data_IF_747407582877
#
_entry.id   IF_747407582877
#
_cell.length_a   1.000
_cell.length_b   1.000
_cell.length_c   1.000
_cell.angle_alpha   90.00
_cell.angle_beta   90.00
_cell.angle_gamma   90.00
#
_symmetry.space_group_name_H-M   'P 1'
#
loop_
_entity.id
_entity.type
_entity.pdbx_description
1 polymer ?
#
# COMPACT_ATOMS: atom_id res chain seq x y z
N UNK A 1 1.50 0.82 -16.64
CA UNK A 1 0.93 1.85 -17.66
C UNK A 1 -0.17 1.07 -18.29
N UNK A 2 -0.10 0.42 -18.92
CA UNK A 2 -1.30 -0.29 -20.00
C UNK A 2 -2.60 -0.03 -19.32
N UNK A 3 -2.97 -0.79 -18.33
CA UNK A 3 -4.31 -1.21 -17.71
C UNK A 3 -4.56 0.85 -17.24
N UNK A 4 -3.90 1.21 -16.79
CA UNK A 4 -4.07 2.63 -16.34
C UNK A 4 -4.54 3.16 -17.16
N UNK A 5 -4.17 3.22 -18.49
CA UNK A 5 -4.51 4.18 -19.42
C UNK A 5 -5.82 3.19 -20.18
N UNK A 6 -6.15 2.02 -19.91
CA UNK A 6 -7.51 1.47 -20.48
C UNK A 6 -8.62 1.71 -19.24
N UNK A 7 -8.23 2.05 -18.07
CA UNK A 7 -9.18 2.62 -17.35
C UNK A 7 -9.53 4.26 -17.54
N UNK A 8 -9.21 5.13 -18.25
CA UNK A 8 -8.89 6.37 -18.56
C UNK A 8 -7.94 7.32 -18.34
N UNK A 9 -7.18 6.56 -17.29
CA UNK A 9 -6.22 7.45 -16.61
C UNK A 9 -5.13 8.28 -17.84
N UNK A 10 -5.44 9.17 -18.85
CA UNK A 10 -4.49 9.74 -19.99
C UNK A 10 -3.42 10.63 -20.02
N UNK A 11 -3.57 11.51 -18.75
CA UNK A 11 -2.80 12.55 -18.54
C UNK A 11 -1.50 12.30 -17.94
N UNK A 12 -1.64 10.02 -17.88
CA UNK A 12 -0.52 9.37 -17.93
C UNK A 12 0.57 9.54 -19.16
N UNK A 13 0.65 10.21 -19.98
CA UNK A 13 1.42 10.84 -21.05
C UNK A 13 2.86 9.80 -21.14
N UNK A 14 3.93 10.08 -20.11
CA UNK A 14 5.12 9.69 -20.35
C UNK A 14 5.61 8.22 -19.95
N UNK A 15 6.89 8.39 -20.35
CA UNK A 15 7.16 6.60 -20.20
C UNK A 15 6.93 5.69 -19.04
N UNK A 16 7.04 4.73 -18.65
CA UNK A 16 6.58 3.67 -17.53
C UNK A 16 8.00 4.05 -16.58
N UNK A 17 9.31 4.90 -17.35
CA UNK A 17 10.56 4.69 -16.52
C UNK A 17 10.68 5.79 -16.02
N UNK A 18 9.75 7.19 -16.44
CA UNK A 18 9.46 8.30 -16.20
C UNK A 18 9.42 8.46 -14.82
N UNK A 19 7.86 7.76 -14.49
CA UNK A 19 7.04 7.47 -13.19
C UNK A 19 7.63 6.57 -12.37
N UNK A 20 8.60 5.57 -13.07
CA UNK A 20 9.00 4.25 -12.03
C UNK A 20 8.32 3.90 -10.94
N UNK A 21 8.73 3.36 -9.88
CA UNK A 21 8.10 2.59 -8.98
C UNK A 21 7.16 3.72 -8.07
N UNK A 22 7.49 5.04 -8.19
CA UNK A 22 6.82 6.39 -7.50
C UNK A 22 5.42 6.37 -8.01
N UNK A 23 5.15 5.75 -9.14
CA UNK A 23 3.76 5.42 -9.80
C UNK A 23 2.74 5.01 -8.45
N UNK A 24 3.48 3.94 -7.86
CA UNK A 24 2.65 3.01 -7.03
C UNK A 24 1.68 3.98 -5.78
N UNK A 25 2.81 5.58 -5.26
CA UNK A 25 2.74 6.64 -4.55
C UNK A 25 2.25 7.37 -4.69
N UNK A 26 1.63 7.51 -6.28
CA UNK A 26 0.92 9.04 -6.84
C UNK A 26 1.31 9.46 -6.83
N UNK A 27 2.79 9.41 -7.79
CA UNK A 27 3.85 10.31 -8.42
C UNK A 27 3.00 11.29 -10.15
N UNK A 28 2.00 10.21 -10.48
CA UNK A 28 1.34 10.83 -11.62
C UNK A 28 0.21 11.57 -11.72
N UNK A 29 0.47 12.61 -12.39
CA UNK A 29 -0.41 14.10 -12.45
C UNK A 29 -2.14 12.95 -13.15
N UNK A 30 -2.69 12.96 -12.40
CA UNK A 30 -4.74 13.05 -13.06
C UNK A 30 -5.44 13.82 -13.01
N UNK A 31 -6.45 13.83 -13.41
CA UNK A 31 -7.40 14.62 -13.50
C UNK A 31 -8.46 14.04 -12.43
N UNK A 32 -9.21 15.14 -11.73
CA UNK A 32 -10.72 14.46 -10.67
C UNK A 32 -11.55 13.30 -11.76
N UNK A 33 -11.54 13.91 -12.83
CA UNK A 33 -12.71 13.03 -13.60
C UNK A 33 -12.22 11.84 -13.87
N UNK A 34 -10.44 12.07 -14.49
CA UNK A 34 -9.88 10.50 -14.99
C UNK A 34 -9.97 9.46 -13.75
N UNK A 35 -9.88 10.02 -12.58
CA UNK A 35 -10.21 9.27 -11.33
C UNK A 35 -11.65 8.58 -11.20
N UNK A 36 -12.41 9.13 -10.92
CA UNK A 36 -13.81 9.02 -10.86
C UNK A 36 -13.73 8.05 -11.52
N UNK A 37 -13.64 8.51 -13.38
CA UNK A 37 -14.02 7.24 -14.39
C UNK A 37 -13.12 6.31 -14.10
N UNK A 38 -12.06 6.24 -13.66
CA UNK A 38 -11.04 4.78 -13.01
C UNK A 38 -11.72 3.80 -11.90
N UNK A 39 -12.55 4.45 -10.90
CA UNK A 39 -13.15 3.96 -9.76
C UNK A 39 -14.28 3.73 -10.15
N UNK A 40 -15.26 4.36 -11.06
CA UNK A 40 -16.40 3.98 -11.74
C UNK A 40 -16.02 2.41 -12.14
N UNK A 41 -15.15 1.65 -12.79
CA UNK A 41 -14.94 0.48 -13.83
C UNK A 41 -14.40 -0.20 -12.30
N UNK A 42 -14.26 -0.03 -10.89
CA UNK A 42 -14.01 -1.12 -9.48
C UNK A 42 -15.34 -1.00 -9.40
N UNK A 43 -16.47 -0.29 -9.01
CA UNK A 43 -17.63 -0.29 -8.82
C UNK A 43 -18.43 -0.51 -9.05
N UNK A 44 -18.91 -0.90 -10.61
CA UNK A 44 -18.99 -1.81 -11.59
C UNK A 44 -18.78 -2.84 -12.64
N UNK A 45 -18.32 -3.76 -11.23
CA UNK A 45 -18.04 -5.45 -11.59
C UNK A 45 -16.52 -5.23 -12.78
N UNK A 46 -15.80 -4.55 -13.18
CA UNK A 46 -14.82 -4.15 -13.66
C UNK A 46 -14.76 -3.74 -15.05
N UNK A 47 -16.64 -3.41 -15.50
CA UNK A 47 -16.42 -2.85 -16.89
C UNK A 47 -16.67 -0.94 -16.50
N UNK A 48 -15.85 -0.47 -17.61
CA UNK A 48 -15.54 0.75 -18.17
C UNK A 48 -16.94 0.99 -18.99
N UNK A 49 -17.43 2.61 -18.38
CA UNK A 49 -18.32 3.41 -19.41
C UNK A 49 -17.92 4.53 -19.19
N UNK A 50 -17.44 5.26 -20.59
CA UNK A 50 -17.06 6.46 -20.24
C UNK A 50 -17.89 7.26 -20.19
N UNK A 51 -17.39 8.25 -19.29
CA UNK A 51 -18.47 9.46 -18.01
C UNK A 51 -19.18 10.26 -18.94
N UNK A 52 -20.26 10.81 -18.59
CA UNK A 52 -21.00 11.30 -19.98
C UNK A 52 -21.61 12.60 -18.67
N UNK A 53 -21.14 13.89 -19.21
CA UNK A 53 -21.68 14.99 -18.93
C UNK A 53 -23.19 15.21 -19.04
N UNK A 54 -23.69 14.94 -20.51
CA UNK A 54 -24.97 15.46 -20.84
C UNK A 54 -25.64 14.05 -21.17
N UNK A 55 -27.05 14.13 -20.11
CA UNK A 55 -27.80 13.03 -20.62
C UNK A 55 -28.20 12.41 -21.88
N UNK A 56 -28.40 12.74 -23.03
CA UNK A 56 -27.99 12.43 -24.25
C UNK A 56 -26.80 12.35 -24.75
N UNK A 57 -25.66 12.19 -24.46
CA UNK A 57 -24.81 11.75 -24.88
C UNK A 57 -24.49 10.31 -25.47
N UNK A 58 -24.73 9.96 -26.54
CA UNK A 58 -24.08 8.85 -27.48
C UNK A 58 -23.70 7.38 -26.73
N UNK A 59 -24.38 6.29 -26.83
CA UNK A 59 -23.85 5.29 -26.13
C UNK A 59 -22.80 4.77 -26.82
N UNK A 60 -21.44 4.66 -25.39
CA UNK A 60 -20.55 3.89 -25.48
C UNK A 60 -20.37 2.65 -24.95
N UNK A 61 -20.25 1.80 -26.11
CA UNK A 61 -19.36 0.23 -25.78
C UNK A 61 -18.79 -0.10 -24.64
N UNK A 62 -19.30 -0.83 -24.03
CA UNK A 62 -18.62 -1.24 -22.47
C UNK A 62 -17.33 -1.88 -22.98
N UNK A 63 -16.50 -1.80 -22.32
CA UNK A 63 -15.09 -2.75 -22.00
C UNK A 63 -15.00 -3.05 -20.73
N UNK A 64 -14.83 -4.26 -20.55
CA UNK A 64 -14.47 -5.45 -19.56
C UNK A 64 -12.82 -5.08 -19.00
N UNK A 65 -12.01 -4.43 -18.09
CA UNK A 65 -10.77 -4.71 -18.00
C UNK A 65 -10.22 -5.05 -16.96
N UNK A 66 -11.31 -5.41 -16.05
CA UNK A 66 -11.31 -6.50 -14.49
C UNK A 66 -11.95 -7.55 -14.74
N UNK A 67 -12.02 -8.45 -13.91
CA UNK A 67 -12.98 -9.64 -13.75
C UNK A 67 -14.04 -9.08 -12.44
N UNK A 68 -15.22 -9.42 -12.11
CA UNK A 68 -16.28 -8.99 -11.23
C UNK A 68 -15.12 -9.64 -9.89
N UNK A 69 -14.57 -10.72 -9.71
CA UNK A 69 -13.93 -11.39 -8.45
C UNK A 69 -12.81 -10.38 -8.32
N UNK A 70 -11.91 -9.94 -9.14
CA UNK A 70 -10.83 -8.73 -8.61
C UNK A 70 -11.53 -7.86 -8.28
N UNK A 71 -12.40 -6.88 -8.57
CA UNK A 71 -13.58 -6.07 -8.01
C UNK A 71 -14.19 -6.04 -6.84
N UNK A 72 -14.32 -7.06 -6.51
CA UNK A 72 -15.20 -7.42 -5.44
C UNK A 72 -14.05 -7.69 -4.51
N UNK A 73 -13.06 -8.25 -4.72
CA UNK A 73 -11.72 -8.06 -3.38
C UNK A 73 -11.21 -6.67 -3.12
N UNK A 74 -10.82 -5.87 -4.18
CA UNK A 74 -10.40 -4.47 -3.89
C UNK A 74 -11.16 -3.95 -3.47
N UNK A 75 -13.08 -3.85 -3.32
CA UNK A 75 -14.35 -3.00 -2.71
C UNK A 75 -14.50 -3.94 -1.21
N UNK A 76 -14.05 -5.22 -1.27
CA UNK A 76 -14.27 -5.82 -0.01
C UNK A 76 -12.86 -5.06 1.08
N UNK A 77 -11.49 -4.59 0.62
CA UNK A 77 -10.56 -4.34 0.66
C UNK A 77 -11.24 -3.13 1.33
N UNK A 78 -11.56 -1.98 0.79
CA UNK A 78 -11.76 -0.67 0.59
C UNK A 78 -12.95 -0.19 1.52
N UNK A 79 -13.84 -1.49 1.30
CA UNK A 79 -14.75 -0.78 2.80
C UNK A 79 -14.91 -1.74 4.07
N UNK A 80 -13.92 -2.48 4.46
CA UNK A 80 -13.15 -2.80 5.46
C UNK A 80 -12.77 -2.10 6.15
N UNK A 81 -13.51 -1.64 7.53
CA UNK A 81 -13.21 -0.33 8.94
C UNK A 81 -12.14 -0.89 9.49
N UNK A 82 -11.43 -2.45 9.42
CA UNK A 82 -10.41 -2.76 10.30
C UNK A 82 -9.30 -2.55 9.58
N UNK A 83 -9.50 -3.24 8.22
CA UNK A 83 -8.44 -3.15 7.11
C UNK A 83 -7.90 -1.55 7.48
N UNK A 84 -8.65 -0.70 7.25
CA UNK A 84 -8.23 1.13 7.56
C UNK A 84 -7.53 1.41 8.77
N UNK A 85 -7.66 0.76 9.89
CA UNK A 85 -7.85 1.26 11.22
C UNK A 85 -6.75 1.41 11.85
N UNK A 86 -5.64 1.23 11.23
CA UNK A 86 -3.79 1.04 11.87
C UNK A 86 -3.92 3.25 11.30
N UNK A 87 -4.75 3.41 10.05
CA UNK A 87 -4.14 5.22 9.66
C UNK A 87 -5.35 5.93 9.86
N UNK A 88 -6.36 5.25 9.91
CA UNK A 88 -7.50 6.51 10.56
C UNK A 88 -8.11 6.26 11.53
N UNK A 89 -7.35 5.49 12.64
CA UNK A 89 -7.77 4.82 13.81
C UNK A 89 -9.11 4.31 13.53
N UNK A 90 -9.69 3.63 14.73
CA UNK A 90 -11.15 2.86 14.50
C UNK A 90 -12.34 4.06 14.71
N UNK A 91 -11.91 5.38 14.57
CA UNK A 91 -12.86 6.67 14.62
C UNK A 91 -13.94 6.08 13.15
N UNK A 92 -14.99 6.58 13.40
CA UNK A 92 -16.06 6.97 12.49
C UNK A 92 -16.02 7.43 11.32
N UNK A 93 -15.19 8.28 11.03
CA UNK A 93 -15.12 9.48 9.92
C UNK A 93 -15.38 8.55 8.85
N UNK A 94 -14.51 7.47 8.53
CA UNK A 94 -14.59 6.26 7.13
C UNK A 94 -15.70 4.94 7.59
N UNK A 95 -16.84 5.52 8.46
CA UNK A 95 -17.71 4.68 9.00
C UNK A 95 -18.52 5.06 8.43
N UNK A 96 -19.10 4.28 7.18
CA UNK A 96 -20.83 4.59 7.09
C UNK A 96 -22.09 4.03 7.37
N UNK A 97 -22.94 4.17 7.36
CA UNK A 97 -24.27 3.51 7.39
C UNK A 97 -24.25 2.53 6.18
N UNK A 98 -24.21 2.45 5.32
CA UNK A 98 -24.24 1.95 3.86
C UNK A 98 -22.43 1.26 3.55
N UNK A 99 -22.02 0.20 3.11
CA UNK A 99 -21.26 -0.23 3.04
C UNK A 99 -20.77 0.23 1.50
N UNK A 100 -19.53 1.25 1.80
CA UNK A 100 -18.36 1.96 0.84
C UNK A 100 -17.74 1.69 1.01
N UNK A 101 -16.75 1.77 0.05
CA UNK A 101 -15.29 1.52 -0.56
C UNK A 101 -14.80 3.09 -0.53
N UNK A 102 -13.65 3.10 0.02
CA UNK A 102 -12.92 4.34 0.45
C UNK A 102 -11.50 4.86 0.16
N UNK A 103 -10.83 5.30 -0.61
CA UNK A 103 -9.27 5.76 -0.19
C UNK A 103 -9.02 6.60 -0.18
N UNK A 104 -8.26 7.16 0.22
CA UNK A 104 -7.87 8.51 0.21
C UNK A 104 -6.26 8.84 -0.33
N UNK A 105 -6.07 9.97 -0.51
CA UNK A 105 -4.48 9.98 -1.18
C UNK A 105 -4.10 11.65 -0.31
N UNK A 106 -3.01 11.93 -0.11
CA UNK A 106 -2.25 13.00 -0.02
C UNK A 106 -1.15 13.16 -0.69
N UNK A 107 -0.91 14.02 -0.80
CA UNK A 107 0.13 14.81 -2.18
C UNK A 107 1.56 14.76 -0.82
N UNK A 108 2.81 14.79 -1.35
CA UNK A 108 3.99 15.31 -0.63
C UNK A 108 3.26 16.98 -0.16
N UNK A 109 4.16 17.49 0.98
CA UNK A 109 3.54 18.48 1.21
C UNK A 109 2.42 19.27 1.55
N UNK A 110 1.39 18.15 0.95
CA UNK A 110 -0.13 18.80 1.82
C UNK A 110 -0.25 19.59 0.26
N UNK A 111 -0.35 19.53 -0.67
CA UNK A 111 -0.40 20.48 -2.11
C UNK A 111 -1.51 19.85 -2.21
N UNK A 112 -2.10 18.37 -2.63
CA UNK A 112 -2.91 17.90 -2.75
C UNK A 112 -3.86 16.67 -1.68
N UNK A 113 -5.23 17.08 -1.77
CA UNK A 113 -5.83 16.25 -0.91
C UNK A 113 -6.99 15.11 -1.59
N UNK A 114 -7.41 13.98 -1.27
CA UNK A 114 -8.02 13.32 -2.18
C UNK A 114 -9.05 12.41 -1.26
N UNK A 115 -9.96 12.35 -1.73
CA UNK A 115 -10.88 10.94 -1.14
C UNK A 115 -11.51 10.78 -2.12
N UNK A 116 -11.51 9.41 -3.06
CA UNK A 116 -12.63 9.19 -3.83
C UNK A 116 -13.46 7.06 -2.99
N UNK A 117 -14.49 7.83 -3.49
CA UNK A 117 -15.52 6.30 -2.71
C UNK A 117 -16.48 5.96 -3.35
N UNK A 118 -16.92 4.78 -3.72
CA UNK A 118 -18.43 3.94 -4.24
C UNK A 118 -18.87 3.43 -3.07
N UNK A 119 -20.25 3.42 -3.17
CA UNK A 119 -21.03 2.56 -2.72
C UNK A 119 -21.75 1.47 -3.71
N UNK A 120 -23.02 0.31 -3.44
CA UNK A 120 -23.28 -0.19 -4.44
C UNK A 120 -24.19 0.92 -5.69
N UNK A 121 -24.21 1.72 -5.56
CA UNK A 121 -24.80 2.76 -6.50
C UNK A 121 -24.02 4.03 -7.20
N UNK A 122 -23.77 4.83 -6.04
CA UNK A 122 -22.79 5.98 -6.19
C UNK A 122 -21.67 5.51 -6.22
N UNK A 123 -20.38 6.93 -7.20
CA UNK A 123 -19.37 6.63 -7.15
C UNK A 123 -18.81 8.20 -6.81
N UNK A 124 -18.22 8.92 -5.94
CA UNK A 124 -17.81 10.31 -5.57
C UNK A 124 -16.90 10.03 -5.36
N UNK A 125 -15.93 11.17 -6.20
CA UNK A 125 -14.64 11.72 -5.60
C UNK A 125 -14.58 13.22 -5.20
N UNK A 126 -13.73 13.76 -4.33
CA UNK A 126 -13.55 15.10 -3.92
C UNK A 126 -11.94 15.19 -3.65
N UNK A 127 -11.41 16.31 -4.62
CA UNK A 127 -10.22 16.77 -4.45
C UNK A 127 -10.30 18.00 -3.63
N UNK A 128 -9.11 18.65 -3.08
CA UNK A 128 -8.99 19.86 -2.79
C UNK A 128 -7.46 20.33 -2.53
N UNK A 129 -7.04 21.39 -3.00
CA UNK A 129 -5.45 21.69 -2.90
C UNK A 129 -5.65 23.32 -3.47
N UNK A 130 -4.88 23.73 -3.29
CA UNK A 130 -4.34 25.39 -4.13
C UNK A 130 -4.68 25.54 -5.68
N UNK A 131 -5.18 26.60 -6.29
CA UNK A 131 -5.00 26.00 -7.57
C UNK A 131 -3.72 26.81 -8.11
N UNK A 132 -2.89 27.24 -7.43
CA UNK A 132 -1.59 27.81 -7.76
C UNK A 132 -0.30 27.24 -7.16
N UNK A 133 -0.77 25.49 -6.77
CA UNK A 133 -0.09 24.42 -6.47
C UNK A 133 0.62 24.94 -4.97
N UNK A 134 0.00 25.92 -4.06
CA UNK A 134 1.05 26.13 -2.79
C UNK A 134 0.55 24.95 -2.20
N UNK A 135 1.80 24.47 -1.15
CA UNK A 135 1.00 23.54 0.19
C UNK A 135 -0.84 24.20 0.61
N UNK A 136 -1.58 22.94 1.07
CA UNK A 136 -2.29 23.71 2.19
C UNK A 136 -1.92 23.76 3.38
N UNK A 137 -2.45 23.92 4.64
CA UNK A 137 -2.65 24.31 5.63
C UNK A 137 -2.72 22.57 6.60
N UNK A 138 -1.84 22.13 6.07
CA UNK A 138 -2.07 20.76 6.94
C UNK A 138 -3.53 19.68 6.21
N UNK A 139 -3.61 20.38 5.28
CA UNK A 139 -5.12 19.24 4.62
C UNK A 139 -4.57 18.03 3.87
N UNK A 140 -5.60 17.49 5.05
CA UNK A 140 -4.95 15.72 3.97
C UNK A 140 -6.27 14.78 3.52
N UNK A 141 -6.43 14.00 2.79
CA UNK A 141 -7.00 13.28 2.50
C UNK A 141 -7.97 13.15 3.11
N UNK A 142 -7.46 12.20 4.84
CA UNK A 142 -8.67 12.40 6.10
C UNK A 142 -9.53 13.71 6.55
N UNK A 143 -8.26 14.93 6.47
CA UNK A 143 -8.88 15.93 7.57
C UNK A 143 -9.69 16.68 6.23
N UNK A 144 -9.91 16.65 4.83
CA UNK A 144 -10.34 17.43 4.22
C UNK A 144 -11.73 16.99 3.07
N UNK A 145 -11.01 16.33 2.00
CA UNK A 145 -11.96 15.65 1.33
C UNK A 145 -13.10 14.32 1.52
N UNK A 146 -12.59 13.44 2.55
CA UNK A 146 -12.97 12.35 3.46
C UNK A 146 -14.58 13.08 4.08
N UNK A 147 -14.54 14.55 4.66
CA UNK A 147 -15.28 15.13 5.36
C UNK A 147 -16.23 14.76 3.80
N UNK A 148 -15.98 16.01 3.33
CA UNK A 148 -16.73 16.49 2.36
C UNK A 148 -18.03 15.07 1.51
N UNK A 149 -16.52 13.95 1.01
CA UNK A 149 -17.32 12.65 1.03
C UNK A 149 -18.39 12.17 1.63
N UNK A 150 -17.93 11.98 2.93
CA UNK A 150 -19.02 11.45 3.43
C UNK A 150 -20.11 12.69 3.41
N UNK A 151 -20.74 13.80 3.78
CA UNK A 151 -21.77 14.62 3.66
C UNK A 151 -22.46 14.17 2.14
N UNK A 152 -21.59 14.19 1.34
CA UNK A 152 -22.13 13.62 -0.06
C UNK A 152 -22.66 12.13 -0.15
N UNK A 153 -22.30 11.53 0.41
CA UNK A 153 -22.79 10.17 0.17
C UNK A 153 -24.23 9.93 1.41
N UNK A 154 -24.26 10.90 2.56
CA UNK A 154 -25.17 10.59 3.72
C UNK A 154 -26.44 11.34 2.65
N UNK A 155 -26.50 12.40 1.95
CA UNK A 155 -26.95 13.08 1.20
C UNK A 155 -28.16 12.43 -0.32
N UNK A 156 -27.02 11.65 -0.87
CA UNK A 156 -26.97 10.95 -2.21
C UNK A 156 -28.48 9.58 -1.42
N UNK A 157 -27.73 8.93 -0.30
CA UNK A 157 -28.43 7.82 0.14
C UNK A 157 -29.45 8.30 0.97
N UNK A 158 -30.21 9.22 1.53
CA UNK A 158 -31.00 9.69 2.48
C UNK A 158 -32.25 9.06 2.08
N UNK A 159 -33.22 9.03 0.82
CA UNK A 159 -33.69 8.69 0.70
C UNK A 159 -34.04 7.19 -0.01
N UNK A 160 -33.03 6.91 0.01
CA UNK A 160 -32.69 5.34 -1.40
C UNK A 160 -32.73 4.26 -0.59
N UNK A 161 -32.93 2.99 -1.04
CA UNK A 161 -33.03 1.90 -1.06
C UNK A 161 -31.35 1.51 -1.39
N UNK A 162 -31.07 0.71 -0.10
CA UNK A 162 -29.71 0.11 -0.02
C UNK A 162 -29.38 -0.89 -0.31
N UNK A 163 -28.45 -1.47 -1.22
CA UNK A 163 -27.70 -2.57 -1.03
C UNK A 163 -26.24 -3.07 -0.72
N UNK A 164 -25.23 -3.72 -0.40
CA UNK A 164 -24.18 -3.90 0.11
C UNK A 164 -23.66 -3.85 -0.84
N UNK A 165 -22.05 -3.81 -1.38
CA UNK A 165 -21.52 -3.85 -2.39
C UNK A 165 -21.37 -4.99 -3.24
N UNK A 166 -21.32 -5.55 -4.59
CA UNK A 166 -21.42 -6.48 -5.23
C UNK A 166 -20.12 -7.21 -5.09
N UNK A 167 -20.16 -8.62 -4.44
CA UNK A 167 -19.53 -9.89 -4.37
C UNK A 167 -19.51 -10.85 -5.02
N UNK A 168 -18.66 -10.98 -6.28
CA UNK A 168 -18.42 -12.41 -7.23
C UNK A 168 -18.81 -13.38 -6.32
N UNK A 169 -20.34 -14.50 -6.78
CA UNK A 169 -20.43 -15.68 -6.27
C UNK A 169 -19.18 -16.81 -6.59
N UNK A 170 -18.16 -16.35 -7.52
CA UNK A 170 -16.99 -17.26 -7.82
C UNK A 170 -16.22 -17.32 -6.62
N UNK A 171 -16.03 -16.20 -6.03
CA UNK A 171 -14.62 -16.18 -4.44
C UNK A 171 -15.33 -17.41 -3.57
N UNK A 172 -14.06 -17.74 -3.07
CA UNK A 172 -14.52 -18.83 -2.07
C UNK A 172 -13.88 -17.99 -0.57
N UNK A 173 -14.30 -18.40 0.34
CA UNK A 173 -13.54 -18.27 1.84
C UNK A 173 -12.32 -19.44 2.11
N UNK A 174 -11.18 -18.91 2.54
CA UNK A 174 -10.20 -19.33 3.11
C UNK A 174 -9.54 -19.01 4.07
N UNK A 175 -9.28 -19.86 5.20
CA UNK A 175 -8.79 -19.14 6.82
C UNK A 175 -7.37 -19.43 6.45
N UNK A 176 -6.98 -17.86 6.36
CA UNK A 176 -5.49 -17.58 6.34
C UNK A 176 -4.61 -17.98 8.17
N UNK A 177 -3.38 -17.98 7.74
CA UNK A 177 -2.77 -17.58 9.20
C UNK A 177 -2.71 -15.87 9.40
N UNK A 178 -2.78 -15.08 10.30
CA UNK A 178 -2.70 -13.85 10.25
C UNK A 178 -0.95 -13.28 10.33
N UNK A 179 -0.50 -14.44 10.84
CA UNK A 179 1.41 -13.72 10.80
C UNK A 179 1.91 -13.84 9.30
N UNK A 180 1.22 -15.52 8.58
CA UNK A 180 2.41 -15.22 7.19
C UNK A 180 1.36 -15.37 6.00
N UNK A 181 -0.04 -15.21 6.25
CA UNK A 181 -0.84 -15.06 5.15
C UNK A 181 -1.28 -16.14 4.43
N UNK A 182 -0.58 -17.43 4.97
CA UNK A 182 -0.52 -19.14 3.92
C UNK A 182 -2.14 -19.42 4.98
N UNK A 183 -2.34 -20.39 4.23
CA UNK A 183 -3.59 -21.51 4.52
C UNK A 183 -2.98 -21.43 6.27
N UNK A 184 -4.23 -21.79 6.57
CA UNK A 184 -4.05 -21.91 8.29
C UNK A 184 -4.13 -23.03 8.58
N UNK A 185 -2.88 -23.70 9.40
CA UNK A 185 -2.44 -25.14 9.84
C UNK A 185 -2.34 -24.78 11.48
N UNK A 186 -2.89 -26.33 12.30
CA UNK A 186 -2.28 -25.84 13.46
C UNK A 186 -2.97 -24.99 14.68
N UNK A 187 -2.20 -24.44 15.61
CA UNK A 187 -2.47 -23.38 16.37
C UNK A 187 -2.35 -21.96 16.14
N UNK A 188 -2.40 -21.47 14.64
CA UNK A 188 -2.22 -20.01 14.02
C UNK A 188 -3.29 -19.25 14.86
N UNK A 189 -3.54 -18.11 15.23
CA UNK A 189 -4.28 -17.49 14.51
C UNK A 189 -4.96 -17.17 13.21
N UNK A 190 -6.12 -17.29 13.12
CA UNK A 190 -6.58 -17.39 11.62
C UNK A 190 -7.41 -16.53 11.67
N UNK A 191 -7.43 -15.56 10.51
CA UNK A 191 -8.75 -15.13 9.91
C UNK A 191 -9.21 -15.47 8.26
N UNK A 192 -10.26 -14.93 8.42
CA UNK A 192 -11.05 -16.09 6.75
C UNK A 192 -10.85 -14.71 5.87
N UNK A 193 -10.35 -15.02 4.61
CA UNK A 193 -10.17 -14.35 3.98
C UNK A 193 -10.88 -14.63 1.95
N UNK A 194 -11.43 -13.98 1.11
CA UNK A 194 -11.33 -13.94 0.23
C UNK A 194 -10.71 -14.35 -0.93
N UNK A 195 -10.61 -15.67 -1.89
CA UNK A 195 -9.83 -15.56 -2.66
C UNK A 195 -10.77 -16.11 -4.56
N UNK A 196 -10.13 -16.27 -5.05
CA UNK A 196 -10.19 -16.19 -6.89
C UNK A 196 -9.85 -18.14 -6.82
N UNK A 197 -10.51 -18.81 -7.33
CA UNK A 197 -10.09 -19.92 -7.43
C UNK A 197 -8.91 -20.17 -7.95
N UNK A 198 -8.36 -21.27 -7.33
CA UNK A 198 -6.70 -21.59 -7.96
C UNK A 198 -5.51 -20.09 -7.66
N UNK A 199 -6.03 -19.22 -6.69
CA UNK A 199 -5.12 -17.99 -6.36
C UNK A 199 -4.74 -18.50 -5.10
N UNK A 200 -5.19 -19.30 -4.07
CA UNK A 200 -5.26 -19.43 -2.75
C UNK A 200 -3.84 -20.26 -2.72
N UNK A 201 -2.80 -19.48 -1.51
CA UNK A 201 -1.82 -19.65 -0.90
C UNK A 201 -1.59 -21.02 -0.28
N UNK A 202 -1.07 -21.72 -1.05
CA UNK A 202 -0.83 -23.30 -0.37
C UNK A 202 -0.64 -23.47 0.66
N UNK A 203 -0.68 -24.64 1.51
CA UNK A 203 -0.26 -25.21 2.45
C UNK A 203 1.43 -24.44 3.11
N UNK A 204 1.45 -23.58 4.22
CA UNK A 204 3.10 -23.80 4.96
C UNK A 204 3.20 -25.28 4.89
N UNK A 205 4.42 -25.35 4.47
CA UNK A 205 5.73 -26.61 4.83
C UNK A 205 5.58 -26.26 6.62
N UNK A 206 4.90 -26.80 7.44
CA UNK A 206 5.46 -26.58 9.19
C UNK A 206 6.78 -27.29 9.37
N UNK A 207 7.34 -27.44 8.33
CA UNK A 207 9.24 -26.63 8.84
C UNK A 207 8.71 -25.55 9.36
N UNK A 208 8.86 -25.42 10.78
CA UNK A 208 9.46 -24.34 11.09
C UNK A 208 11.09 -24.81 10.98
N UNK A 209 11.87 -24.08 9.73
CA UNK A 209 12.90 -23.92 9.41
C UNK A 209 12.80 -22.59 10.30
N UNK A 210 14.20 -22.68 11.13
CA UNK A 210 14.52 -21.46 11.48
C UNK A 210 14.71 -20.21 10.44
N UNK A 211 14.15 -19.32 10.93
CA UNK A 211 14.17 -18.21 9.76
C UNK A 211 15.52 -17.80 9.74
N UNK A 212 16.51 -17.92 9.11
CA UNK A 212 17.70 -17.55 8.62
C UNK A 212 17.77 -16.53 8.98
N UNK A 213 18.55 -16.11 9.86
CA UNK A 213 19.27 -14.65 9.63
C UNK A 213 19.68 -14.07 8.56
N UNK A 214 18.89 -12.83 8.75
CA UNK A 214 18.83 -12.13 7.24
C UNK A 214 18.62 -10.54 7.28
N UNK A 215 18.61 -9.88 6.74
CA UNK A 215 18.29 -8.20 6.52
C UNK A 215 17.04 -8.37 6.35
N UNK A 216 16.06 -7.84 6.88
CA UNK A 216 14.80 -7.31 6.58
C UNK A 216 14.94 -5.54 5.81
N UNK A 217 15.46 -5.37 6.47
CA UNK A 217 15.96 -3.87 5.41
C UNK A 217 17.47 -3.66 5.51
N UNK A 218 18.13 -3.32 4.16
CA UNK A 218 17.09 -3.14 3.05
C UNK A 218 17.22 -4.64 2.41
N UNK A 219 15.93 -4.38 1.56
CA UNK A 219 16.04 -5.34 0.65
C UNK A 219 16.72 -5.50 -0.73
N UNK A 220 16.89 -6.99 -1.25
CA UNK A 220 17.58 -6.87 -2.35
C UNK A 220 16.69 -5.72 -3.53
N UNK A 221 17.76 -5.68 -3.99
CA UNK A 221 17.11 -3.89 -4.84
C UNK A 221 16.48 -3.23 -4.49
N UNK A 222 16.40 -2.51 -3.19
CA UNK A 222 15.94 -1.45 -2.58
C UNK A 222 16.49 -0.06 -3.32
N UNK A 223 15.40 0.75 -3.60
CA UNK A 223 15.83 2.04 -3.91
C UNK A 223 15.66 2.38 -3.12
N UNK A 224 16.61 3.61 -2.94
CA UNK A 224 15.77 4.74 -1.11
C UNK A 224 16.28 5.78 -2.37
N UNK A 225 15.59 6.86 -2.34
CA UNK A 225 15.39 8.35 -2.72
C UNK A 225 15.86 8.56 -1.37
N UNK A 226 16.70 10.08 -1.71
CA UNK A 226 16.81 11.10 -0.26
C UNK A 226 16.13 12.06 -0.56
N UNK A 227 15.37 12.57 1.24
CA UNK A 227 14.71 13.64 0.59
C UNK A 227 15.09 14.79 0.70
N UNK A 228 15.04 15.86 -0.58
CA UNK A 228 15.66 17.44 -0.36
C UNK A 228 15.01 18.23 0.52
N UNK A 229 14.44 17.54 1.64
CA UNK A 229 13.65 18.66 2.37
C UNK A 229 14.51 18.51 4.08
N UNK A 230 15.22 17.27 4.07
CA UNK A 230 16.27 17.36 5.38
C UNK A 230 17.44 17.48 4.73
N UNK A 231 18.24 18.22 5.36
CA UNK A 231 19.56 18.27 5.44
C UNK A 231 20.10 16.80 5.50
N UNK A 232 21.36 16.70 4.15
CA UNK A 232 21.71 15.43 3.99
C UNK A 232 22.42 14.52 5.31
N UNK A 233 23.13 15.55 6.34
CA UNK A 233 23.77 15.00 7.72
C UNK A 233 22.79 14.82 8.88
N UNK A 234 21.13 14.97 8.36
CA UNK A 234 19.92 14.60 9.37
C UNK A 234 18.86 13.12 8.51
N UNK A 235 19.64 12.86 7.15
CA UNK A 235 19.10 11.23 6.64
C UNK A 235 19.57 10.17 6.94
N UNK A 236 18.73 9.48 7.43
CA UNK A 236 19.27 8.22 8.26
C UNK A 236 18.34 6.56 7.57
N UNK A 237 18.87 5.68 7.44
CA UNK A 237 18.11 4.70 6.81
C UNK A 237 18.54 3.51 8.09
N UNK A 238 17.35 3.31 8.47
CA UNK A 238 16.93 2.38 9.40
C UNK A 238 17.87 0.43 8.90
N UNK A 239 19.24 0.05 9.48
CA UNK A 239 18.99 -1.58 8.56
C UNK A 239 18.88 -1.81 9.94
N UNK A 240 18.00 -3.55 9.07
CA UNK A 240 17.10 -4.14 10.20
C UNK A 240 17.44 -5.80 9.98
N UNK A 241 17.57 -6.63 10.85
CA UNK A 241 17.57 -8.09 10.58
C UNK A 241 16.67 -8.96 10.94
N UNK A 242 16.21 -9.40 10.94
CA UNK A 242 15.32 -10.86 10.92
C UNK A 242 14.73 -10.82 12.66
N UNK A 243 13.58 -11.72 12.46
CA UNK A 243 13.06 -11.69 14.11
C UNK A 243 13.93 -13.09 14.40
N UNK A 244 14.72 -13.55 13.99
CA UNK A 244 15.74 -14.92 14.14
C UNK A 244 15.95 -15.29 15.50
N UNK A 245 15.83 -16.15 16.72
CA UNK A 245 16.46 -16.10 17.87
C UNK A 245 17.87 -15.67 17.74
N UNK A 246 18.01 -14.81 18.53
CA UNK A 246 19.86 -14.63 19.19
C UNK A 246 20.17 -14.84 20.37
N UNK A 247 19.95 -15.94 20.81
CA UNK A 247 20.14 -16.54 22.03
C UNK A 247 21.68 -16.64 22.73
N UNK A 248 22.46 -16.25 23.47
CA UNK A 248 23.30 -16.38 23.47
C UNK A 248 24.44 -15.03 22.65
N UNK A 249 23.84 -13.93 21.93
CA UNK A 249 24.73 -13.27 20.89
C UNK A 249 25.48 -11.84 21.59
N UNK A 250 26.17 -11.29 21.60
CA UNK A 250 27.17 -10.28 22.56
C UNK A 250 26.69 -9.30 22.06
N UNK A 251 26.31 -8.81 20.22
CA UNK A 251 25.96 -7.91 19.77
C UNK A 251 26.58 -7.81 18.36
N UNK A 252 25.85 -7.13 17.70
CA UNK A 252 25.27 -6.99 15.97
C UNK A 252 26.30 -6.01 15.67
N UNK A 253 26.96 -6.29 14.54
CA UNK A 253 28.21 -5.67 13.96
C UNK A 253 26.87 -5.36 12.64
N UNK A 254 26.92 -4.19 12.23
CA UNK A 254 26.14 -3.40 11.29
C UNK A 254 27.21 -3.09 9.83
N UNK A 255 26.93 -3.54 8.69
CA UNK A 255 28.08 -2.78 7.91
C UNK A 255 28.01 -2.44 6.27
N UNK A 256 28.32 -1.76 5.93
CA UNK A 256 28.05 -1.19 4.68
C UNK A 256 29.11 -1.17 4.14
N UNK A 257 29.43 -1.10 2.95
CA UNK A 257 30.45 -1.70 1.25
C UNK A 257 31.88 -2.02 2.06
N UNK A 258 31.19 -2.77 3.28
CA UNK A 258 32.64 -4.04 4.00
C UNK A 258 32.90 -3.18 5.32
N UNK A 259 32.52 -2.08 5.70
CA UNK A 259 32.88 -1.39 6.54
C UNK A 259 32.10 -1.82 8.05
N UNK A 260 32.75 -1.75 9.01
CA UNK A 260 31.73 -1.84 10.25
C UNK A 260 31.47 0.00 10.27
N UNK A 261 29.99 -0.01 10.42
CA UNK A 261 29.58 1.53 10.08
C UNK A 261 28.39 1.43 11.82
N UNK A 262 28.87 0.67 12.83
CA UNK A 262 28.71 0.90 14.01
C UNK A 262 27.94 -0.85 14.20
N UNK A 263 27.40 -0.70 15.91
CA UNK A 263 27.30 -1.96 16.51
C UNK A 263 26.05 -1.74 17.49
N UNK A 264 25.30 -2.63 17.53
CA UNK A 264 24.14 -2.43 18.36
C UNK A 264 23.89 -4.06 19.25
N UNK A 265 22.98 -3.64 20.63
CA UNK A 265 23.02 -5.36 21.39
C UNK A 265 22.05 -6.05 20.37
N UNK A 266 21.55 -7.35 21.21
CA UNK A 266 21.26 -8.30 20.15
C UNK A 266 19.37 -7.80 20.45
N UNK A 267 18.99 -7.06 21.45
CA UNK A 267 17.96 -6.51 21.61
C UNK A 267 17.34 -5.56 20.90
N UNK A 268 18.29 -4.75 20.14
CA UNK A 268 18.26 -3.88 19.57
C UNK A 268 18.46 -4.11 18.21
N UNK A 269 17.61 -4.89 17.45
CA UNK A 269 17.47 -5.16 15.76
C UNK A 269 17.74 -4.12 14.65
N UNK A 270 18.20 -2.96 14.92
CA UNK A 270 18.33 -2.41 14.10
C UNK A 270 18.92 -0.67 13.95
N UNK A 271 19.38 -0.66 13.45
CA UNK A 271 20.87 0.25 13.36
C UNK A 271 20.36 1.76 12.01
N UNK A 272 20.65 2.53 12.78
CA UNK A 272 20.32 4.06 11.86
C UNK A 272 21.44 4.24 11.02
N UNK A 273 21.84 4.24 9.49
CA UNK A 273 22.62 4.26 8.78
C UNK A 273 22.64 5.75 8.41
N UNK A 274 23.63 6.91 8.66
CA UNK A 274 23.40 7.75 7.62
C UNK A 274 23.09 7.93 5.89
N UNK A 275 22.73 8.15 5.47
CA UNK A 275 22.38 8.27 4.07
C UNK A 275 23.46 8.76 3.09
N UNK A 276 24.16 7.52 2.38
CA UNK A 276 24.97 8.40 1.56
C UNK A 276 24.69 7.54 -0.16
N UNK A 277 24.64 8.63 -0.80
CA UNK A 277 24.16 9.01 -2.46
C UNK A 277 25.13 7.41 -3.14
N UNK A 278 24.47 6.39 -3.74
CA UNK A 278 25.43 5.61 -4.64
C UNK A 278 24.81 3.96 -4.83
N UNK A 279 25.40 2.76 -5.02
CA UNK A 279 24.97 1.66 -4.99
C UNK A 279 25.81 1.31 -3.57
N UNK A 280 25.07 0.85 -2.48
CA UNK A 280 25.86 0.26 -1.64
C UNK A 280 25.43 -1.11 -1.46
N UNK A 281 26.40 -1.97 -0.68
CA UNK A 281 26.22 -3.08 -0.17
C UNK A 281 25.87 -3.20 1.63
N UNK A 282 25.47 -3.43 2.07
CA UNK A 282 24.63 -3.86 3.61
C UNK A 282 24.97 -5.74 4.06
N UNK A 283 25.20 -5.59 5.02
CA UNK A 283 25.46 -6.78 5.51
C UNK A 283 25.24 -6.71 7.39
N UNK A 284 24.65 -7.47 8.00
CA UNK A 284 24.70 -7.75 9.82
C UNK A 284 25.76 -8.93 9.63
N UNK A 285 26.67 -8.86 10.84
CA UNK A 285 26.98 -10.00 11.48
C UNK A 285 26.76 -9.93 13.26
N UNK A 286 26.54 -11.37 13.85
CA UNK A 286 26.40 -11.24 14.81
C UNK A 286 27.30 -12.05 15.69
N UNK A 287 27.73 -11.61 16.61
CA UNK A 287 28.94 -12.21 17.55
C UNK A 287 28.28 -12.98 18.77
N UNK A 288 29.06 -13.85 18.87
CA UNK A 288 28.86 -14.84 20.08
C UNK A 288 30.18 -14.86 21.05
N UNK A 289 30.08 -15.16 22.54
CA UNK A 289 31.30 -15.15 23.55
C UNK A 289 31.89 -16.40 22.83
N UNK A 290 31.38 -17.41 22.58
CA UNK A 290 31.99 -18.46 22.34
C UNK A 290 32.32 -19.31 20.97
N UNK A 291 32.12 -18.39 19.96
CA UNK A 291 32.37 -18.68 18.75
C UNK A 291 33.43 -17.69 17.95
N UNK A 292 34.73 -18.15 17.56
CA UNK A 292 35.64 -17.73 16.87
C UNK A 292 34.75 -16.97 15.73
N UNK A 293 33.79 -17.77 14.79
CA UNK A 293 33.00 -17.01 13.33
C UNK A 293 31.50 -16.71 13.83
N UNK A 294 31.66 -15.52 13.24
CA UNK A 294 30.32 -14.81 13.53
C UNK A 294 29.38 -15.18 12.85
N UNK A 295 28.09 -14.88 12.99
CA UNK A 295 26.90 -15.39 12.24
C UNK A 295 26.16 -14.27 11.31
N UNK A 296 26.80 -14.01 10.07
CA UNK A 296 26.42 -12.80 8.88
C UNK A 296 24.92 -13.70 8.24
N UNK A 297 24.38 -12.21 7.87
CA UNK A 297 23.33 -12.55 6.95
C UNK A 297 24.09 -12.26 5.43
N UNK A 298 23.16 -13.00 4.40
CA UNK A 298 23.49 -12.40 3.11
C UNK A 298 23.85 -10.98 2.78
N UNK A 299 24.67 -10.51 2.06
CA UNK A 299 24.91 -9.34 1.54
C UNK A 299 23.38 -8.78 0.64
N UNK A 300 23.42 -7.99 0.86
CA UNK A 300 22.02 -6.71 0.67
C UNK A 300 22.92 -6.32 -0.26
N UNK A 301 22.64 -5.76 -1.70
CA UNK A 301 22.81 -4.65 -3.07
C UNK A 301 21.26 -3.77 -2.94
N UNK A 302 21.89 -2.86 -2.62
CA UNK A 302 20.81 -1.37 -2.58
C UNK A 302 21.16 -0.34 -3.49
N UNK A 303 20.10 0.74 -3.85
CA UNK A 303 20.77 1.60 -4.06
C UNK A 303 19.62 3.16 -3.32
N UNK A 304 20.94 4.25 -3.31
CA UNK A 304 20.12 5.20 -2.82
C UNK A 304 20.71 6.46 -4.16
N UNK A 305 19.64 6.79 -4.44
CA UNK A 305 19.39 7.84 -5.58
C UNK A 305 18.91 9.65 -4.77
#
# INVERSE_FOLDING_TARGET
MQRLRQIGLSSLTAHSDYYGDGLALGNGGVTLFELVQAYTSLANQGDIHPLKVLRNAPHTSKLQIFTPEVTSIIADILSDPDARSNEFGRSTLLRFPIQTAVKTGTSTDYRDAWAIGFNHRYTVGVWLGNLDQQPMSNVSGASGPALVLRAVFAELNRYEETQPLYLSPQLHKVNICRSTGQRATGDCPSRVEWFIAGTELKEASQTIESKPLRLKQPSPGLQLAMDPRIPDEYEAFALRVSDTPLEEADLIEWLVDGEVIGTTSPDERQFLWPVERGTHLAQARVLFPSSEKPLATPIVRFYVK
#
